data_IF_510910939260
#
_entry.id   IF_510910939260
#
_cell.length_a   1.000
_cell.length_b   1.000
_cell.length_c   1.000
_cell.angle_alpha   90.00
_cell.angle_beta   90.00
_cell.angle_gamma   90.00
#
_symmetry.space_group_name_H-M   'P 1'
#
loop_
_entity.id
_entity.type
_entity.pdbx_description
1 polymer ?
#
# COMPACT_ATOMS: atom_id res chain seq x y z
N UNK A 1 -22.32 5.69 7.01
CA UNK A 1 -22.18 4.65 6.49
C UNK A 1 -20.73 4.60 5.32
N UNK A 2 -19.92 4.36 5.73
CA UNK A 2 -18.85 4.25 4.56
C UNK A 2 -18.58 2.47 4.06
N UNK A 3 -19.57 2.43 3.00
CA UNK A 3 -19.18 0.98 2.97
C UNK A 3 -17.88 0.71 1.50
N UNK A 4 -17.12 0.16 1.88
CA UNK A 4 -15.47 -0.15 1.38
C UNK A 4 -16.80 -1.37 0.75
N UNK A 5 -16.53 -1.72 -0.73
CA UNK A 5 -17.06 -2.36 -1.19
C UNK A 5 -15.91 -3.31 -1.21
N UNK A 6 -15.77 -4.54 0.01
CA UNK A 6 -14.94 -5.93 -0.16
C UNK A 6 -15.55 -6.63 -1.27
N UNK A 7 -14.30 -6.66 -2.49
CA UNK A 7 -14.60 -7.77 -3.45
C UNK A 7 -15.20 -8.78 -2.95
N UNK A 8 -16.00 -9.63 -3.99
CA UNK A 8 -16.82 -10.88 -3.61
C UNK A 8 -15.76 -12.04 -3.40
N UNK A 9 -14.59 -11.71 -4.07
CA UNK A 9 -13.54 -13.05 -3.89
C UNK A 9 -12.70 -12.48 -2.44
N UNK A 10 -12.67 -11.38 -1.55
CA UNK A 10 -12.42 -11.70 0.00
C UNK A 10 -12.93 -12.05 0.70
N UNK A 11 -14.35 -12.31 0.41
CA UNK A 11 -15.72 -13.21 1.26
C UNK A 11 -15.31 -14.62 0.78
N UNK A 12 -14.61 -14.91 0.39
CA UNK A 12 -14.41 -16.30 -0.35
C UNK A 12 -12.89 -16.64 0.38
N UNK A 13 -11.74 -16.47 0.73
CA UNK A 13 -10.58 -16.12 1.02
C UNK A 13 -10.53 -17.20 2.61
N UNK A 14 -9.79 -18.29 2.08
CA UNK A 14 -9.31 -19.25 3.46
C UNK A 14 -8.31 -18.83 4.74
N UNK A 15 -7.55 -18.01 4.22
CA UNK A 15 -6.86 -17.25 4.98
C UNK A 15 -6.33 -15.84 4.21
N UNK A 16 -6.47 -14.58 5.30
CA UNK A 16 -6.44 -13.20 5.14
C UNK A 16 -4.36 -13.03 5.35
N UNK A 17 -3.66 -12.63 5.30
CA UNK A 17 -2.45 -11.76 5.62
C UNK A 17 -2.86 -10.30 5.56
N UNK A 18 -2.34 -9.38 6.73
CA UNK A 18 -2.39 -8.39 6.77
C UNK A 18 -1.57 -7.62 7.74
N UNK A 19 -1.32 -6.32 8.01
CA UNK A 19 -0.51 -5.69 8.53
C UNK A 19 -1.40 -4.70 9.34
N UNK A 20 -0.36 -3.78 10.14
CA UNK A 20 -1.20 -2.78 10.99
C UNK A 20 -1.95 -1.65 10.40
N UNK A 21 -1.91 -1.24 9.23
CA UNK A 21 -2.93 -0.40 8.72
C UNK A 21 -4.30 -0.60 7.93
N UNK A 22 -4.46 -2.59 8.48
CA UNK A 22 -5.59 -2.64 8.44
C UNK A 22 -6.23 -2.03 9.52
N UNK A 23 -7.30 -1.54 9.41
CA UNK A 23 -7.97 -1.72 10.74
C UNK A 23 -9.14 -2.86 11.23
N UNK A 24 -9.51 -2.57 12.37
CA UNK A 24 -10.05 -3.84 12.76
C UNK A 24 -11.36 -3.87 12.41
N UNK A 25 -12.19 -3.23 11.90
CA UNK A 25 -13.59 -2.60 11.39
C UNK A 25 -13.30 -3.25 10.03
N UNK A 26 -12.35 -3.33 9.39
CA UNK A 26 -12.31 -3.91 8.09
C UNK A 26 -11.96 -5.50 8.14
N UNK A 27 -10.92 -5.57 9.24
CA UNK A 27 -10.81 -7.37 9.42
C UNK A 27 -11.84 -7.89 10.04
N UNK A 28 -13.05 -7.28 10.50
CA UNK A 28 -14.50 -7.53 11.05
C UNK A 28 -15.25 -7.88 9.67
N UNK A 29 -15.21 -7.35 8.60
CA UNK A 29 -15.75 -7.76 7.21
C UNK A 29 -15.61 -9.48 7.03
N UNK A 30 -14.18 -9.81 7.50
CA UNK A 30 -14.03 -10.87 6.69
C UNK A 30 -14.92 -11.98 7.56
N UNK A 31 -15.24 -13.16 6.84
CA UNK A 31 -15.73 -14.46 7.12
C UNK A 31 -15.07 -14.60 8.71
N UNK A 32 -15.99 -15.39 9.51
CA UNK A 32 -15.47 -16.04 10.77
C UNK A 32 -14.46 -17.49 10.64
N UNK A 33 -14.80 -17.68 9.13
CA UNK A 33 -13.85 -19.32 8.86
C UNK A 33 -12.63 -18.57 8.38
N UNK A 34 -12.09 -17.26 7.94
CA UNK A 34 -10.99 -16.80 7.63
C UNK A 34 -9.62 -16.61 8.51
N UNK A 35 -9.35 -17.42 8.56
CA UNK A 35 -7.46 -17.48 9.33
C UNK A 35 -7.06 -16.26 8.81
N UNK A 36 -6.67 -15.65 9.74
CA UNK A 36 -5.72 -14.05 9.95
C UNK A 36 -4.89 -14.45 10.58
N UNK A 37 -3.67 -13.91 9.87
CA UNK A 37 -2.04 -13.95 10.09
C UNK A 37 -1.70 -12.40 9.79
N UNK A 38 -1.31 -12.10 11.31
CA UNK A 38 -0.64 -10.42 10.92
C UNK A 38 1.13 -10.86 10.42
N UNK A 39 1.03 -9.98 9.33
CA UNK A 39 2.36 -9.89 8.74
C UNK A 39 3.40 -8.75 9.16
N UNK A 40 2.65 -8.24 9.52
CA UNK A 40 3.42 -6.78 10.06
C UNK A 40 4.54 -6.38 10.97
N UNK A 41 4.91 -4.85 10.97
CA UNK A 41 6.03 -4.90 12.06
C UNK A 41 5.65 -4.76 13.67
N UNK A 42 5.65 -5.62 14.55
CA UNK A 42 5.36 -6.26 16.09
C UNK A 42 6.30 -5.40 16.59
N UNK A 43 6.38 -3.97 17.42
CA UNK A 43 7.36 -3.23 18.52
C UNK A 43 8.18 -4.04 18.91
N UNK A 44 7.77 -5.49 19.20
CA UNK A 44 8.91 -6.37 20.50
C UNK A 44 9.11 -7.87 19.56
N UNK A 45 9.07 -8.10 18.58
CA UNK A 45 8.98 -9.33 17.74
C UNK A 45 9.74 -9.79 16.47
N UNK A 46 10.06 -10.73 15.97
CA UNK A 46 10.63 -10.36 14.59
C UNK A 46 10.59 -9.52 13.63
N UNK A 47 9.85 -8.59 13.16
CA UNK A 47 9.33 -8.14 11.93
C UNK A 47 9.67 -9.43 10.67
N UNK A 48 8.48 -9.64 10.42
CA UNK A 48 8.44 -11.00 8.91
C UNK A 48 9.30 -9.80 7.77
N UNK A 49 9.97 -10.02 7.16
CA UNK A 49 10.76 -9.72 5.89
C UNK A 49 9.63 -9.73 4.93
N UNK A 50 10.06 -8.81 3.81
CA UNK A 50 9.42 -9.30 2.64
C UNK A 50 9.07 -10.26 2.26
N UNK A 51 10.46 -10.69 1.49
CA UNK A 51 10.63 -12.39 1.53
C UNK A 51 10.05 -13.59 2.31
N UNK A 52 10.20 -12.80 3.16
CA UNK A 52 8.79 -14.04 4.11
C UNK A 52 7.70 -14.41 4.10
N UNK A 53 7.17 -12.78 3.70
CA UNK A 53 6.17 -12.58 3.45
C UNK A 53 5.23 -13.07 2.02
N UNK A 54 6.22 -12.68 0.67
CA UNK A 54 5.93 -13.84 -0.35
C UNK A 54 5.96 -15.43 -0.66
N UNK A 55 7.12 -15.60 0.21
CA UNK A 55 7.18 -17.23 0.56
C UNK A 55 6.37 -17.98 1.36
N UNK A 56 5.20 -16.69 2.18
CA UNK A 56 4.15 -17.32 3.00
C UNK A 56 3.24 -17.74 2.08
N UNK A 57 2.96 -16.57 1.40
CA UNK A 57 1.80 -16.30 0.59
C UNK A 57 1.67 -17.74 -0.64
N UNK A 58 3.12 -17.76 -1.61
CA UNK A 58 3.46 -19.31 -2.13
C UNK A 58 3.37 -20.33 -1.95
N UNK A 59 3.65 -20.82 -0.29
CA UNK A 59 3.40 -21.74 0.09
C UNK A 59 2.13 -21.96 0.65
N UNK A 60 1.50 -21.39 1.14
CA UNK A 60 -0.29 -21.32 1.29
C UNK A 60 -1.20 -21.30 0.02
N UNK A 61 -0.55 -20.93 -1.16
CA UNK A 61 -1.50 -20.89 -2.39
C UNK A 61 -1.11 -22.25 -3.13
N UNK A 62 0.08 -22.98 -2.68
CA UNK A 62 0.41 -24.16 -3.42
C UNK A 62 -0.16 -25.24 -2.43
N UNK A 63 -0.49 -25.10 -1.02
CA UNK A 63 -1.24 -26.17 -0.40
C UNK A 63 -2.40 -25.92 -0.84
N UNK A 64 -3.21 -25.31 -1.95
CA UNK A 64 -4.25 -24.45 -2.35
C UNK A 64 -5.24 -23.77 -1.85
N UNK A 65 -4.75 -23.42 -0.84
CA UNK A 65 -5.79 -22.36 0.38
C UNK A 65 -6.11 -21.09 -0.75
N UNK A 66 -7.12 -20.31 -0.72
CA UNK A 66 -7.31 -19.11 -1.58
C UNK A 66 -6.97 -17.88 -0.28
N UNK A 67 -5.86 -17.30 -0.93
CA UNK A 67 -5.11 -16.07 0.27
C UNK A 67 -5.77 -15.00 -0.48
N UNK A 68 -5.74 -14.27 0.62
CA UNK A 68 -6.03 -12.60 0.68
C UNK A 68 -5.08 -12.16 1.02
N UNK A 69 -4.12 -11.25 0.50
CA UNK A 69 -3.41 -10.48 0.90
C UNK A 69 -3.96 -9.36 1.30
N UNK A 70 -4.19 -8.31 2.26
CA UNK A 70 -4.84 -7.61 2.81
C UNK A 70 -3.98 -6.04 3.13
N UNK A 71 -4.25 -5.01 2.20
CA UNK A 71 -3.20 -3.99 2.61
C UNK A 71 -4.29 -2.44 2.22
N UNK A 72 -3.29 -1.61 3.34
CA UNK A 72 -3.69 -0.55 3.12
C UNK A 72 -3.80 0.54 2.17
N UNK A 73 -5.05 1.06 1.41
CA UNK A 73 -4.14 1.92 0.54
C UNK A 73 -4.86 1.05 -0.73
N UNK A 74 -3.78 0.74 -1.81
CA UNK A 74 -3.61 0.23 -3.16
C UNK A 74 -1.92 0.14 -3.01
N UNK A 75 -2.25 -1.00 -3.66
CA UNK A 75 -1.17 -2.06 -3.52
C UNK A 75 0.15 -1.77 -4.20
N UNK A 76 0.27 -0.87 -5.54
CA UNK A 76 1.16 -0.16 -6.34
C UNK A 76 1.27 0.87 -6.26
N UNK A 77 0.52 1.49 -5.15
CA UNK A 77 1.00 2.59 -4.70
C UNK A 77 1.86 2.86 -3.46
N UNK A 78 3.42 2.46 -3.35
CA UNK A 78 4.63 2.57 -2.36
C UNK A 78 3.82 1.08 -1.68
N UNK A 79 3.02 0.33 -2.00
CA UNK A 79 2.69 -0.77 -1.09
C UNK A 79 3.61 -2.37 -1.08
N UNK A 80 4.33 -1.91 -2.00
CA UNK A 80 5.29 -3.08 -2.55
C UNK A 80 5.00 -4.02 -2.94
N UNK A 81 3.48 -4.42 -3.49
CA UNK A 81 2.48 -5.28 -4.16
C UNK A 81 3.48 -5.48 -5.45
N UNK A 82 3.84 -4.95 -6.20
CA UNK A 82 5.14 -5.37 -7.38
C UNK A 82 5.86 -6.37 -6.86
N UNK A 83 6.67 -6.48 -5.80
CA UNK A 83 7.56 -7.38 -5.24
C UNK A 83 6.85 -8.56 -4.58
N UNK A 84 5.61 -8.44 -4.59
CA UNK A 84 4.52 -9.74 -4.16
C UNK A 84 4.50 -10.26 -5.18
N UNK A 85 3.52 -9.67 -6.47
CA UNK A 85 3.52 -10.60 -7.49
C UNK A 85 4.65 -10.89 -8.33
N UNK A 86 5.63 -10.32 -8.44
CA UNK A 86 6.87 -11.23 -9.32
C UNK A 86 7.06 -12.39 -8.61
N UNK A 87 7.10 -12.14 -7.36
CA UNK A 87 7.48 -13.59 -6.75
C UNK A 87 6.24 -14.69 -7.18
N UNK A 88 5.05 -14.66 -7.36
CA UNK A 88 3.85 -15.43 -7.37
C UNK A 88 3.99 -16.00 -8.87
N UNK A 89 4.34 -15.07 -9.49
CA UNK A 89 4.26 -15.47 -11.30
C UNK A 89 5.76 -16.49 -11.32
N UNK A 90 6.68 -15.91 -10.57
CA UNK A 90 7.61 -16.76 -10.85
C UNK A 90 7.60 -18.42 -10.35
N UNK A 91 6.69 -18.19 -9.12
CA UNK A 91 6.49 -19.64 -8.93
C UNK A 91 5.34 -20.50 -9.51
N UNK A 92 4.56 -19.55 -10.46
CA UNK A 92 3.35 -20.03 -11.46
C UNK A 92 1.96 -20.08 -10.53
N UNK A 93 1.91 -19.17 -9.23
CA UNK A 93 0.91 -18.88 -8.68
C UNK A 93 -0.05 -18.00 -9.48
N UNK A 94 -1.17 -17.93 -9.71
CA UNK A 94 -2.28 -17.28 -10.26
C UNK A 94 -2.68 -16.45 -9.16
N UNK A 95 -2.89 -15.16 -9.59
CA UNK A 95 -3.49 -13.96 -8.42
C UNK A 95 -3.80 -13.40 -9.41
N UNK A 96 -4.90 -12.13 -8.37
CA UNK A 96 -6.11 -11.24 -8.90
C UNK A 96 -5.49 -9.79 -8.41
N UNK A 97 -5.16 -8.92 -8.73
CA UNK A 97 -4.92 -7.76 -8.31
C UNK A 97 -6.29 -6.54 -7.97
N UNK A 98 -6.82 -6.62 -6.98
CA UNK A 98 -7.72 -5.07 -6.72
C UNK A 98 -7.07 -3.69 -6.42
N UNK A 99 -7.60 -2.96 -7.16
CA UNK A 99 -7.28 -1.74 -6.99
C UNK A 99 -7.76 -0.92 -5.61
N UNK A 100 -7.14 -0.66 -4.73
CA UNK A 100 -7.40 0.71 -3.43
C UNK A 100 -7.35 2.05 -3.94
N UNK A 101 -8.15 2.64 -2.78
CA UNK A 101 -7.76 4.33 -2.90
C UNK A 101 -6.67 4.29 -2.08
N UNK A 102 -5.65 4.59 -2.66
CA UNK A 102 -3.90 5.42 -2.20
C UNK A 102 -4.46 6.68 -1.41
N UNK A 103 -3.67 6.49 -0.46
CA UNK A 103 -3.76 7.79 0.90
C UNK A 103 -3.68 9.31 0.05
N UNK A 104 -3.14 9.16 -1.20
CA UNK A 104 -3.17 10.88 -1.59
C UNK A 104 -4.70 11.23 -1.85
N UNK A 105 -5.71 10.11 -2.45
CA UNK A 105 -6.70 10.54 -3.20
C UNK A 105 -7.62 10.72 -1.73
N UNK A 106 -7.40 9.45 -1.23
CA UNK A 106 -8.38 9.87 0.53
C UNK A 106 -7.66 11.27 1.30
N UNK A 107 -6.76 11.64 1.50
CA UNK A 107 -6.99 12.33 2.08
C UNK A 107 -6.41 13.60 1.74
N UNK A 108 -7.02 13.91 -0.29
CA UNK A 108 -6.90 15.33 -0.83
C UNK A 108 -8.63 15.62 -0.87
N UNK A 109 -9.50 14.34 -0.83
CA UNK A 109 -10.96 14.10 -1.08
C UNK A 109 -11.24 15.03 0.36
N UNK A 110 -11.10 14.36 1.47
CA UNK A 110 -11.16 14.88 2.83
C UNK A 110 -10.70 16.37 3.25
N UNK A 111 -9.33 16.59 2.52
CA UNK A 111 -8.63 18.38 2.80
C UNK A 111 -9.69 19.22 2.07
N UNK A 112 -10.57 18.79 1.01
CA UNK A 112 -10.83 19.82 0.21
C UNK A 112 -9.80 20.19 -1.23
N UNK A 113 -8.64 18.93 -1.18
CA UNK A 113 -7.67 19.51 -2.20
C UNK A 113 -7.42 19.29 -3.32
N UNK A 114 -8.00 19.65 -4.52
CA UNK A 114 -7.89 18.61 -5.47
C UNK A 114 -6.50 18.41 -6.00
N UNK A 115 -6.07 17.15 -6.59
CA UNK A 115 -4.48 16.73 -6.51
C UNK A 115 -4.26 17.63 -8.15
N UNK A 116 -5.29 17.70 -9.10
CA UNK A 116 -5.03 18.09 -10.31
C UNK A 116 -6.04 18.99 -10.47
N UNK A 117 -5.55 20.78 -11.14
CA UNK A 117 -6.72 21.70 -11.75
C UNK A 117 -6.11 21.78 -13.22
N UNK A 118 -7.08 22.32 -14.24
CA UNK A 118 -7.06 22.67 -15.48
C UNK A 118 -6.39 23.95 -15.67
N UNK A 119 -6.53 25.31 -14.39
CA UNK A 119 -5.70 26.02 -14.61
C UNK A 119 -4.16 26.19 -13.77
N UNK A 120 -4.03 25.27 -12.54
CA UNK A 120 -2.93 25.21 -11.90
C UNK A 120 -1.92 24.40 -11.67
N UNK A 121 -2.84 22.84 -12.01
CA UNK A 121 -1.44 21.45 -11.79
C UNK A 121 -2.18 20.83 -13.11
N UNK A 122 -1.17 20.63 -13.98
CA UNK A 122 -1.98 19.93 -14.86
C UNK A 122 -1.23 18.24 -14.73
N UNK A 123 -0.04 18.29 -13.70
CA UNK A 123 0.49 17.00 -13.24
C UNK A 123 0.54 16.66 -11.74
N UNK A 124 0.76 15.51 -11.28
CA UNK A 124 0.59 15.07 -10.43
C UNK A 124 1.93 14.17 -10.00
N UNK A 125 2.74 14.18 -9.31
CA UNK A 125 4.20 13.48 -8.62
C UNK A 125 3.78 12.82 -7.60
N UNK A 126 3.82 11.65 -7.40
CA UNK A 126 3.48 10.83 -6.18
C UNK A 126 5.40 10.20 -5.89
N UNK A 127 6.01 10.93 -4.58
CA UNK A 127 7.12 10.25 -4.11
C UNK A 127 7.40 10.07 -2.80
N UNK A 128 7.97 9.23 -2.70
CA UNK A 128 8.19 9.27 -1.37
C UNK A 128 9.61 9.54 -0.48
N UNK A 129 9.35 9.69 0.70
CA UNK A 129 10.47 10.96 1.11
C UNK A 129 10.70 9.83 2.60
N UNK A 130 11.12 8.55 1.87
CA UNK A 130 11.72 7.74 2.88
C UNK A 130 11.81 6.62 1.90
N UNK A 131 13.60 6.37 1.25
CA UNK A 131 14.23 5.23 0.75
C UNK A 131 14.80 4.09 1.70
N UNK A 132 14.99 3.14 0.77
CA UNK A 132 15.64 2.19 1.74
C UNK A 132 17.01 2.48 2.45
N UNK A 133 17.98 3.41 2.23
CA UNK A 133 18.83 3.78 2.92
C UNK A 133 18.56 4.94 4.07
N UNK A 134 17.41 5.38 4.37
CA UNK A 134 16.92 6.72 5.01
C UNK A 134 16.91 7.75 4.17
N UNK A 135 17.87 7.83 2.75
CA UNK A 135 17.94 9.08 2.60
C UNK A 135 17.11 9.19 1.64
N UNK A 136 16.94 10.40 1.19
CA UNK A 136 15.39 11.56 0.22
C UNK A 136 16.66 12.10 -1.06
N UNK A 137 16.98 11.01 -2.10
CA UNK A 137 17.47 11.19 -3.48
C UNK A 137 16.00 11.04 -4.19
N UNK A 138 15.61 12.37 -4.37
CA UNK A 138 14.90 13.17 -4.91
C UNK A 138 15.42 13.51 -6.20
N UNK A 139 14.87 13.60 -7.51
CA UNK A 139 14.95 15.30 -8.23
C UNK A 139 14.42 15.82 -7.85
N UNK A 140 15.09 17.03 -6.99
CA UNK A 140 14.62 18.22 -6.78
C UNK A 140 14.01 19.46 -7.80
N UNK A 141 14.83 19.21 -8.95
CA UNK A 141 14.77 20.26 -10.17
C UNK A 141 13.28 20.08 -10.68
N UNK A 142 13.47 18.60 -10.84
CA UNK A 142 11.74 17.88 -11.04
C UNK A 142 10.69 18.11 -10.29
N UNK A 143 11.11 17.91 -9.30
CA UNK A 143 9.69 18.69 -8.21
C UNK A 143 9.68 20.15 -8.56
N UNK A 144 10.14 21.14 -8.20
CA UNK A 144 10.19 22.38 -8.20
C UNK A 144 9.69 22.86 -9.40
N UNK A 145 9.34 21.87 -10.25
CA UNK A 145 8.67 22.85 -11.92
C UNK A 145 7.21 23.39 -11.32
N UNK A 146 6.48 24.44 -11.70
CA UNK A 146 5.64 25.00 -11.80
C UNK A 146 4.72 24.19 -12.23
N UNK A 147 2.65 24.17 -12.63
CA UNK A 147 2.10 23.82 -12.52
C UNK A 147 1.68 21.82 -12.20
N UNK A 148 2.30 21.71 -11.15
CA UNK A 148 2.06 20.22 -10.54
C UNK A 148 2.07 20.36 -9.32
N UNK A 149 0.94 19.15 -8.56
CA UNK A 149 1.10 18.66 -7.37
C UNK A 149 1.86 17.81 -6.72
N UNK A 150 2.54 17.97 -5.71
CA UNK A 150 3.89 17.12 -5.33
C UNK A 150 3.05 16.18 -3.81
N UNK A 151 3.17 14.96 -3.88
CA UNK A 151 2.53 13.95 -2.78
C UNK A 151 3.40 13.07 -2.37
N UNK A 152 3.76 13.70 -1.14
CA UNK A 152 4.75 13.03 -0.55
C UNK A 152 4.55 11.96 0.16
N UNK A 153 4.61 10.49 0.23
CA UNK A 153 4.42 9.42 0.58
C UNK A 153 5.68 9.55 1.98
N UNK A 154 5.28 8.63 3.35
CA UNK A 154 5.89 8.79 4.18
C UNK A 154 7.06 9.69 4.48
N UNK A 155 6.45 10.92 4.37
CA UNK A 155 6.95 12.26 4.34
C UNK A 155 7.52 12.98 6.08
N UNK A 156 6.54 12.61 6.99
CA UNK A 156 6.74 13.42 8.01
C UNK A 156 8.00 13.51 8.79
N UNK A 157 8.70 12.14 9.09
CA UNK A 157 10.16 12.25 9.07
C UNK A 157 10.66 13.52 8.88
N UNK A 158 10.64 13.50 7.49
CA UNK A 158 11.09 14.07 6.46
C UNK A 158 10.90 15.42 6.07
N UNK A 159 10.25 16.01 7.08
CA UNK A 159 9.17 17.23 6.33
C UNK A 159 9.92 19.01 6.42
N UNK A 160 11.04 18.71 7.64
CA UNK A 160 11.79 19.92 7.54
C UNK A 160 12.84 20.01 6.37
N UNK A 161 13.21 19.04 5.81
CA UNK A 161 14.71 18.94 4.68
C UNK A 161 13.40 19.00 3.50
N UNK A 162 12.36 18.57 3.26
CA UNK A 162 11.35 18.63 2.36
C UNK A 162 11.47 20.49 1.67
N UNK A 163 10.45 20.80 3.22
CA UNK A 163 10.11 22.27 2.89
C UNK A 163 11.12 23.65 2.97
N UNK A 164 12.60 23.17 3.41
CA UNK A 164 13.86 23.57 3.04
C UNK A 164 14.21 23.70 1.23
N UNK A 165 13.89 22.50 0.36
CA UNK A 165 14.36 21.99 -0.74
C UNK A 165 13.13 21.82 -1.71
N UNK A 166 11.88 23.00 -1.35
CA UNK A 166 10.73 22.83 -2.60
C UNK A 166 10.20 24.52 -2.31
#
# INVERSE_FOLDING_TARGET
DVRFPIPANALRADVALYDNLISDEVLALLPSTTERIYVGKERANHTMRQEDINELMVRLAKDGRRVLRLKGGDPFVFGRGGEEIDTLFAQGVRFEVVPGITAALGVAAYAGIPLTHRDHAQACLFVTGHLKDGTMDLDWTALARPRQTIVVYMGLTALPALCERL
#
